data_IF_064742348261
#
_entry.id   IF_064742348261
#
_cell.length_a   1.000
_cell.length_b   1.000
_cell.length_c   1.000
_cell.angle_alpha   90.00
_cell.angle_beta   90.00
_cell.angle_gamma   90.00
#
_symmetry.space_group_name_H-M   'P 1'
#
loop_
_entity.id
_entity.type
_entity.pdbx_description
1 polymer ?
#
# COMPACT_ATOMS: atom_id res chain seq x y z
N UNK A 1 -12.69 1.59 -19.43
CA UNK A 1 -11.41 2.43 -20.02
C UNK A 1 -12.55 3.97 -19.63
N UNK A 2 -11.28 5.21 -18.98
CA UNK A 2 -12.16 5.87 -18.03
C UNK A 2 -11.86 7.36 -19.56
N UNK A 3 -13.11 8.31 -20.20
CA UNK A 3 -12.71 8.98 -21.15
C UNK A 3 -12.98 10.42 -20.03
N UNK A 4 -12.91 11.12 -20.66
CA UNK A 4 -13.34 13.00 -20.04
C UNK A 4 -14.23 13.09 -20.05
N UNK A 5 -15.71 12.55 -20.60
CA UNK A 5 -16.85 12.78 -20.46
C UNK A 5 -17.07 11.71 -19.19
N UNK A 6 -16.98 10.93 -19.21
CA UNK A 6 -16.92 9.73 -18.23
C UNK A 6 -16.51 10.53 -16.88
N UNK A 7 -15.57 10.90 -16.97
CA UNK A 7 -14.34 11.78 -15.67
C UNK A 7 -15.94 13.07 -15.43
N UNK A 8 -15.73 13.61 -16.17
CA UNK A 8 -17.30 15.09 -16.15
C UNK A 8 -18.19 14.68 -15.42
N UNK A 9 -18.65 13.45 -15.78
CA UNK A 9 -19.92 12.40 -15.28
C UNK A 9 -19.84 12.00 -13.49
N UNK A 10 -18.40 11.51 -13.34
CA UNK A 10 -18.10 11.43 -11.67
C UNK A 10 -18.11 12.52 -10.99
N UNK A 11 -17.62 13.22 -11.73
CA UNK A 11 -17.07 15.01 -11.15
C UNK A 11 -18.26 15.53 -10.45
N UNK A 12 -19.36 15.53 -10.84
CA UNK A 12 -20.64 16.10 -10.73
C UNK A 12 -21.68 15.18 -10.54
N UNK A 13 -21.44 14.37 -9.83
CA UNK A 13 -22.31 13.27 -8.96
C UNK A 13 -22.43 13.99 -7.70
N UNK A 14 -23.20 14.39 -7.29
CA UNK A 14 -23.51 14.98 -5.64
C UNK A 14 -23.75 13.20 -4.61
N UNK A 15 -24.14 12.25 -5.66
CA UNK A 15 -24.27 11.14 -4.47
C UNK A 15 -23.80 10.07 -4.86
N UNK A 16 -22.41 10.31 -5.63
CA UNK A 16 -21.59 9.42 -5.79
C UNK A 16 -20.39 8.29 -4.59
N UNK A 17 -21.11 7.22 -4.06
CA UNK A 17 -20.63 6.23 -3.16
C UNK A 17 -19.48 5.05 -3.52
N UNK A 18 -19.86 4.92 -4.32
CA UNK A 18 -18.67 3.71 -4.78
C UNK A 18 -18.70 3.97 -6.39
N UNK A 19 -17.03 3.75 -6.95
CA UNK A 19 -16.55 3.33 -7.95
C UNK A 19 -15.38 2.14 -7.96
N UNK A 20 -15.88 1.48 -9.28
CA UNK A 20 -15.43 0.26 -9.56
C UNK A 20 -15.04 0.21 -11.36
N UNK A 21 -13.56 0.05 -10.93
CA UNK A 21 -13.15 -0.55 -12.17
C UNK A 21 -12.65 -1.74 -12.56
N UNK A 22 -13.24 -2.81 -13.37
CA UNK A 22 -12.86 -4.31 -13.49
C UNK A 22 -11.50 -4.08 -13.80
N UNK A 23 -10.78 -3.08 -15.16
CA UNK A 23 -9.92 -2.60 -15.91
C UNK A 23 -9.94 -1.07 -16.34
N UNK A 24 -8.82 -0.59 -15.21
CA UNK A 24 -8.83 0.66 -15.01
C UNK A 24 -7.72 1.34 -16.45
N UNK A 25 -7.93 1.87 -17.30
CA UNK A 25 -6.88 2.54 -18.51
C UNK A 25 -7.74 3.93 -18.46
N UNK A 26 -6.86 4.69 -19.74
CA UNK A 26 -7.33 6.27 -19.83
C UNK A 26 -7.25 6.24 -21.45
N UNK A 27 -8.43 6.61 -21.64
CA UNK A 27 -8.63 6.47 -23.12
C UNK A 27 -7.76 7.76 -23.96
N UNK A 28 -7.56 8.87 -23.07
CA UNK A 28 -7.13 10.20 -23.69
C UNK A 28 -6.61 10.64 -22.70
N UNK A 29 -5.52 12.05 -22.33
CA UNK A 29 -5.03 12.58 -21.45
C UNK A 29 -6.22 13.31 -20.51
N UNK A 30 -6.24 13.29 -19.08
CA UNK A 30 -7.17 14.47 -18.71
C UNK A 30 -6.94 15.55 -18.78
N UNK A 31 -8.31 16.60 -19.15
CA UNK A 31 -8.31 17.91 -19.84
C UNK A 31 -8.19 18.91 -18.81
N UNK A 32 -7.66 20.31 -19.19
CA UNK A 32 -7.37 21.29 -17.93
C UNK A 32 -8.58 21.13 -17.71
N UNK A 33 -9.63 21.37 -18.33
CA UNK A 33 -11.36 21.82 -18.20
C UNK A 33 -11.77 21.02 -16.88
N UNK A 34 -11.61 19.63 -16.93
CA UNK A 34 -11.76 18.74 -15.92
C UNK A 34 -10.99 18.79 -14.27
N UNK A 35 -9.64 20.06 -14.77
CA UNK A 35 -8.86 20.28 -13.20
C UNK A 35 -9.78 21.57 -12.84
N UNK A 36 -10.83 21.77 -12.73
CA UNK A 36 -11.67 22.77 -12.35
C UNK A 36 -12.73 22.51 -11.50
N UNK A 37 -12.88 20.84 -11.60
CA UNK A 37 -14.02 20.33 -11.05
C UNK A 37 -13.48 19.32 -10.05
N UNK A 38 -14.09 19.26 -8.31
CA UNK A 38 -13.74 18.23 -7.26
C UNK A 38 -15.06 17.30 -6.88
N UNK A 39 -14.90 15.81 -6.99
CA UNK A 39 -16.24 15.77 -6.66
C UNK A 39 -15.82 15.56 -4.60
N UNK A 40 -16.88 15.96 -4.16
CA UNK A 40 -16.91 16.07 -2.74
C UNK A 40 -17.32 14.94 -1.87
N UNK A 41 -18.15 14.19 -2.14
CA UNK A 41 -18.70 12.87 -2.11
C UNK A 41 -17.84 12.28 -0.82
N UNK A 42 -18.30 11.19 0.01
CA UNK A 42 -17.51 10.02 1.00
C UNK A 42 -18.15 9.04 0.08
N UNK A 43 -16.55 8.91 -0.81
CA UNK A 43 -16.19 7.86 -1.57
C UNK A 43 -15.16 6.57 -1.46
N UNK A 44 -15.74 5.16 -1.80
CA UNK A 44 -14.78 4.63 -2.06
C UNK A 44 -14.58 4.21 -3.39
N UNK A 45 -13.28 3.80 -3.51
CA UNK A 45 -13.01 3.19 -5.16
C UNK A 45 -11.92 1.65 -4.84
N UNK A 46 -12.46 1.34 -5.83
CA UNK A 46 -11.67 -0.37 -6.34
C UNK A 46 -11.30 -0.47 -7.89
N UNK A 47 -9.92 -0.91 -8.18
CA UNK A 47 -9.16 -0.70 -9.26
C UNK A 47 -9.09 -2.42 -9.49
N UNK A 48 -9.47 -3.55 -10.26
CA UNK A 48 -9.04 -4.84 -9.93
C UNK A 48 -8.22 -4.79 -10.99
N UNK A 49 -7.57 -4.01 -11.55
CA UNK A 49 -6.78 -4.16 -13.03
C UNK A 49 -6.28 -2.71 -13.26
N UNK A 50 -5.46 -2.23 -12.29
CA UNK A 50 -4.30 -0.60 -12.90
C UNK A 50 -3.62 -0.92 -14.05
N UNK A 51 -3.79 -0.91 -15.25
CA UNK A 51 -2.79 -1.24 -16.22
C UNK A 51 -2.29 -0.14 -16.61
N UNK A 52 -1.02 -0.21 -16.53
CA UNK A 52 0.03 0.65 -17.62
C UNK A 52 0.72 2.07 -15.99
N UNK A 53 1.06 1.86 -15.34
CA UNK A 53 1.66 2.55 -14.05
C UNK A 53 1.10 3.43 -13.60
N UNK A 54 1.18 3.69 -12.30
CA UNK A 54 1.04 4.92 -11.34
C UNK A 54 1.46 6.41 -12.09
N UNK A 55 0.90 6.95 -13.73
CA UNK A 55 0.84 7.82 -14.02
C UNK A 55 0.41 9.47 -13.60
N UNK A 56 0.72 9.84 -14.31
CA UNK A 56 0.11 11.38 -14.27
C UNK A 56 -1.52 11.10 -14.28
N UNK A 57 -1.95 10.94 -15.32
CA UNK A 57 -3.40 10.55 -15.28
C UNK A 57 -4.37 9.69 -14.23
N UNK A 58 -4.11 8.84 -14.02
CA UNK A 58 -4.31 7.91 -12.37
C UNK A 58 -3.82 9.23 -11.48
N UNK A 59 -3.04 9.09 -11.43
CA UNK A 59 -2.82 10.65 -10.22
C UNK A 59 -3.61 11.82 -10.00
N UNK A 60 -4.25 12.11 -11.15
CA UNK A 60 -5.05 13.73 -11.70
C UNK A 60 -6.25 12.91 -11.31
N UNK A 61 -6.48 11.72 -12.03
CA UNK A 61 -8.25 11.27 -11.82
C UNK A 61 -8.13 10.88 -10.07
N UNK A 62 -7.40 10.07 -9.19
CA UNK A 62 -7.28 10.06 -7.73
C UNK A 62 -7.72 11.19 -7.08
N UNK A 63 -6.97 12.26 -7.36
CA UNK A 63 -6.94 13.40 -6.44
C UNK A 63 -8.32 14.59 -6.76
N UNK A 64 -9.07 13.83 -7.47
CA UNK A 64 -10.01 15.30 -7.94
C UNK A 64 -11.07 14.41 -6.95
N UNK A 65 -11.01 13.44 -6.39
CA UNK A 65 -11.96 12.94 -5.27
C UNK A 65 -12.08 13.19 -3.87
N UNK A 66 -12.06 14.41 -3.38
CA UNK A 66 -11.45 15.44 -1.89
C UNK A 66 -12.21 14.34 -1.03
N UNK A 67 -13.29 14.03 -1.43
CA UNK A 67 -14.29 12.90 0.02
C UNK A 67 -13.59 11.60 0.08
N UNK A 68 -12.53 11.04 -0.70
CA UNK A 68 -11.89 9.51 -0.61
C UNK A 68 -12.09 9.21 0.71
N UNK A 69 -12.35 8.10 0.88
CA UNK A 69 -11.82 7.54 2.11
C UNK A 69 -11.47 6.14 2.44
N UNK A 70 -11.45 5.42 0.84
CA UNK A 70 -11.10 4.07 0.83
C UNK A 70 -10.55 4.15 -1.12
N UNK A 71 -9.24 3.70 -0.92
CA UNK A 71 -8.80 3.13 -2.26
C UNK A 71 -8.34 1.83 -2.41
N UNK A 72 -8.61 0.94 -2.94
CA UNK A 72 -7.94 -0.25 -2.78
C UNK A 72 -7.79 -0.23 -4.65
N UNK A 73 -6.72 -1.09 -5.20
CA UNK A 73 -6.26 -1.09 -6.41
C UNK A 73 -5.56 -2.48 -6.90
N UNK A 74 -5.26 -2.96 -7.84
CA UNK A 74 -4.23 -3.85 -7.79
C UNK A 74 -3.32 -3.75 -9.16
N UNK A 75 -1.99 -3.43 -8.73
CA UNK A 75 -1.00 -3.24 -10.35
C UNK A 75 -0.99 -4.53 -11.04
N UNK A 76 -1.54 -4.75 -12.19
CA UNK A 76 -1.53 -5.58 -13.19
C UNK A 76 -0.67 -4.98 -14.67
N UNK A 77 0.94 -5.01 -14.34
CA UNK A 77 2.04 -4.80 -15.36
C UNK A 77 1.65 -5.75 -16.59
N UNK A 78 1.22 -4.96 -17.69
CA UNK A 78 1.24 -6.12 -18.77
C UNK A 78 2.65 -6.21 -19.67
N UNK A 79 3.95 -4.72 -19.11
CA UNK A 79 4.82 -5.14 -20.31
C UNK A 79 6.24 -6.40 -19.84
N UNK A 80 6.16 -6.54 -20.74
CA UNK A 80 7.70 -7.47 -20.70
C UNK A 80 9.17 -6.63 -21.11
N UNK A 81 8.49 -5.44 -20.90
CA UNK A 81 9.67 -4.63 -21.59
C UNK A 81 10.49 -3.90 -20.13
N UNK A 82 11.88 -3.78 -19.87
CA UNK A 82 11.92 -2.90 -18.93
C UNK A 82 12.44 -1.70 -19.01
N UNK A 83 11.65 -0.72 -20.18
CA UNK A 83 11.90 0.65 -20.68
C UNK A 83 10.36 1.78 -20.49
N UNK A 84 9.40 0.64 -20.12
CA UNK A 84 8.46 1.83 -19.57
C UNK A 84 8.17 2.12 -17.80
N UNK A 85 8.73 1.43 -17.13
CA UNK A 85 8.77 1.63 -15.37
C UNK A 85 9.71 2.68 -15.19
N UNK A 86 9.85 3.81 -16.06
CA UNK A 86 10.44 4.98 -15.56
C UNK A 86 9.79 5.74 -14.09
N UNK A 87 10.00 5.83 -13.52
CA UNK A 87 9.24 5.93 -11.87
C UNK A 87 9.55 6.18 -10.96
N UNK A 88 10.81 6.04 -10.59
CA UNK A 88 11.38 6.52 -9.62
C UNK A 88 11.67 8.23 -9.89
N UNK A 89 12.45 8.82 -11.08
CA UNK A 89 13.08 10.40 -10.69
C UNK A 89 12.29 11.17 -11.59
N UNK A 90 11.33 10.97 -12.24
CA UNK A 90 10.13 11.99 -12.90
C UNK A 90 8.83 12.24 -12.06
N UNK A 91 8.36 11.10 -11.11
CA UNK A 91 6.83 11.25 -10.74
C UNK A 91 7.22 12.57 -9.21
N UNK A 92 8.03 13.00 -8.55
CA UNK A 92 8.54 14.14 -8.16
C UNK A 92 8.71 15.38 -9.25
N UNK A 93 8.93 15.27 -10.22
CA UNK A 93 9.16 16.40 -11.41
C UNK A 93 7.55 16.29 -12.21
N UNK A 94 6.46 15.73 -11.42
CA UNK A 94 5.31 15.57 -12.19
C UNK A 94 4.53 17.10 -12.09
N UNK A 95 3.75 17.66 -12.80
CA UNK A 95 3.17 18.78 -12.88
C UNK A 95 1.87 18.53 -11.54
N UNK A 96 1.55 17.31 -11.63
CA UNK A 96 0.27 17.19 -10.90
C UNK A 96 1.06 17.47 -9.15
N UNK A 97 2.32 16.38 -9.23
CA UNK A 97 2.74 16.35 -7.74
C UNK A 97 3.10 17.56 -7.28
N UNK A 98 3.53 18.69 -8.03
CA UNK A 98 3.98 20.09 -7.45
C UNK A 98 2.63 20.90 -7.32
N UNK A 99 1.20 20.62 -8.48
CA UNK A 99 0.23 21.22 -7.89
C UNK A 99 -0.60 21.01 -6.07
N UNK A 100 -0.44 19.70 -6.04
CA UNK A 100 -1.25 19.06 -5.21
C UNK A 100 -0.51 18.68 -4.05
N UNK A 101 0.90 18.58 -3.92
CA UNK A 101 1.69 18.72 -2.49
C UNK A 101 1.69 19.54 -1.89
N UNK A 102 0.98 20.96 -2.17
CA UNK A 102 1.01 22.31 -1.24
C UNK A 102 -0.47 22.36 -0.69
N UNK A 103 -1.49 21.42 -1.33
CA UNK A 103 -3.24 21.55 -0.48
C UNK A 103 -2.58 21.19 0.86
N UNK A 104 -2.88 22.41 1.97
CA UNK A 104 -3.16 22.03 3.06
C UNK A 104 -4.06 21.16 3.66
N UNK A 105 -5.38 21.16 2.89
CA UNK A 105 -6.52 19.72 3.24
C UNK A 105 -6.77 18.95 2.10
N UNK A 106 -5.61 17.94 2.30
CA UNK A 106 -5.35 16.88 1.69
C UNK A 106 -6.60 15.75 1.90
N UNK A 107 -7.17 14.75 1.19
CA UNK A 107 -8.17 14.05 1.58
C UNK A 107 -7.79 12.48 2.58
N UNK A 108 -8.35 12.59 3.57
CA UNK A 108 -8.17 11.67 4.53
C UNK A 108 -8.90 10.11 4.63
N UNK A 109 -8.12 9.66 3.78
CA UNK A 109 -8.03 8.00 3.92
C UNK A 109 -8.29 7.32 5.08
N UNK A 110 -8.95 6.29 5.08
CA UNK A 110 -9.82 5.27 6.28
C UNK A 110 -8.52 3.91 5.86
N UNK A 111 -9.22 3.81 4.98
CA UNK A 111 -8.24 2.21 4.20
C UNK A 111 -7.40 2.30 3.13
N UNK A 112 -6.81 2.00 2.58
CA UNK A 112 -5.67 1.74 1.73
C UNK A 112 -5.47 0.44 1.34
N UNK A 113 -5.83 -0.34 0.28
CA UNK A 113 -4.99 -1.73 -0.18
C UNK A 113 -4.49 -1.36 -1.20
N UNK A 114 -3.13 -1.87 -1.84
CA UNK A 114 -2.33 -2.02 -3.00
C UNK A 114 -1.83 -3.55 -2.82
N UNK A 115 -1.99 -4.10 -4.20
CA UNK A 115 -1.38 -5.24 -4.44
C UNK A 115 -0.64 -4.94 -5.58
N UNK A 116 0.57 -6.11 -5.29
CA UNK A 116 1.19 -5.94 -7.17
C UNK A 116 1.61 -7.44 -6.87
N UNK A 117 1.08 -8.54 -8.00
CA UNK A 117 1.04 -9.47 -8.08
C UNK A 117 2.45 -10.38 -8.86
N UNK A 118 3.55 -9.40 -9.52
CA UNK A 118 4.10 -9.60 -10.42
C UNK A 118 5.16 -10.22 -9.93
N UNK A 119 5.31 -11.37 -11.06
CA UNK A 119 7.07 -12.79 -10.62
C UNK A 119 8.27 -12.03 -11.00
N UNK A 120 7.99 -10.88 -12.20
CA UNK A 120 9.48 -10.48 -13.05
C UNK A 120 9.77 -9.25 -12.09
N UNK A 121 10.80 -9.21 -11.35
CA UNK A 121 11.62 -8.56 -10.53
C UNK A 121 12.35 -7.80 -12.02
N UNK A 122 11.89 -6.42 -11.73
CA UNK A 122 13.13 -5.11 -11.71
C UNK A 122 13.04 -4.04 -11.34
N UNK A 123 12.11 -3.38 -11.77
CA UNK A 123 12.00 -1.78 -11.55
C UNK A 123 11.33 -1.14 -10.82
N UNK A 124 10.50 -1.68 -10.28
CA UNK A 124 9.78 -0.33 -9.30
C UNK A 124 10.75 -0.56 -8.13
N UNK A 125 11.50 0.70 -7.57
CA UNK A 125 12.47 1.00 -6.90
C UNK A 125 12.24 2.04 -5.70
N UNK A 126 10.69 2.87 -5.74
CA UNK A 126 10.10 3.74 -4.94
C UNK A 126 9.09 3.29 -4.07
N UNK A 127 9.12 3.93 -3.29
CA UNK A 127 7.74 3.39 -2.26
C UNK A 127 6.63 3.99 -2.95
N UNK A 128 5.10 2.99 -2.79
CA UNK A 128 4.08 3.65 -2.99
C UNK A 128 3.27 4.16 -2.16
N UNK A 129 3.23 3.40 -1.14
CA UNK A 129 2.68 4.61 0.09
C UNK A 129 3.26 5.69 0.00
N UNK A 130 4.39 5.92 -0.42
CA UNK A 130 5.26 7.46 0.06
C UNK A 130 4.59 8.24 -1.28
N UNK A 131 4.43 7.85 -2.42
CA UNK A 131 3.78 8.45 -3.39
C UNK A 131 2.28 9.05 -3.23
N UNK A 132 1.81 7.81 -2.60
CA UNK A 132 0.28 7.79 -2.34
C UNK A 132 0.18 9.25 -0.79
N UNK A 133 1.07 9.38 -0.05
CA UNK A 133 1.41 10.36 1.08
C UNK A 133 1.71 11.61 0.55
N UNK A 134 1.83 11.80 -0.66
CA UNK A 134 1.89 13.52 -1.27
C UNK A 134 0.49 13.83 -1.84
N UNK A 135 -0.17 12.84 -1.51
CA UNK A 135 -1.47 13.67 -2.39
C UNK A 135 -2.93 12.82 -0.86
N UNK A 136 -2.42 12.83 -0.36
CA UNK A 136 -3.59 11.95 0.95
C UNK A 136 -3.07 12.02 2.19
N UNK A 137 -3.79 12.56 3.47
CA UNK A 137 -3.58 12.69 4.53
C UNK A 137 -3.70 11.31 5.08
N UNK A 138 -2.54 10.50 5.73
CA UNK A 138 -2.47 9.14 5.19
C UNK A 138 -2.39 8.84 7.35
N UNK A 139 -2.68 9.78 7.79
CA UNK A 139 -2.12 9.71 9.71
C UNK A 139 -2.99 8.98 10.10
N UNK A 140 -4.41 9.37 9.66
CA UNK A 140 -6.03 9.07 10.13
C UNK A 140 -6.07 7.19 9.37
N UNK A 141 -5.47 6.83 8.46
CA UNK A 141 -5.48 5.54 7.58
C UNK A 141 -5.57 4.66 9.34
N UNK A 142 -6.80 3.95 9.02
CA UNK A 142 -7.44 2.88 10.26
C UNK A 142 -6.64 1.21 9.82
N UNK A 143 -6.69 1.12 8.50
CA UNK A 143 -6.17 0.26 7.55
C UNK A 143 -5.59 0.03 6.14
N UNK A 144 -4.36 -0.78 6.34
CA UNK A 144 -3.66 -0.79 5.61
C UNK A 144 -3.42 -2.21 4.92
N UNK A 145 -3.57 -2.74 3.15
CA UNK A 145 -3.11 -3.54 3.18
C UNK A 145 -2.07 -3.55 1.84
N UNK A 146 -0.91 -4.03 1.97
CA UNK A 146 0.10 -3.29 1.28
C UNK A 146 1.06 -4.70 0.85
N UNK A 147 0.63 -5.36 -0.26
CA UNK A 147 1.35 -5.67 -1.20
C UNK A 147 2.43 -6.15 -2.17
N UNK A 148 3.44 -5.46 -1.41
CA UNK A 148 5.15 -5.02 -2.58
C UNK A 148 6.00 -6.37 -2.58
N UNK A 149 6.49 -6.24 -3.56
CA UNK A 149 7.81 -6.93 -4.21
C UNK A 149 8.69 -6.77 -3.23
N UNK A 150 8.90 -5.55 -2.94
CA UNK A 150 9.87 -5.04 -1.73
C UNK A 150 9.81 -3.93 -0.86
N UNK A 151 10.60 -3.79 0.39
CA UNK A 151 10.24 -2.66 0.81
C UNK A 151 11.17 -1.08 0.40
N UNK A 152 10.76 0.13 0.55
CA UNK A 152 11.97 1.11 0.11
C UNK A 152 11.66 1.74 1.78
N UNK A 153 13.25 2.52 1.27
CA UNK A 153 13.27 3.03 2.96
C UNK A 153 11.91 4.59 3.37
N UNK A 154 11.77 5.02 1.94
CA UNK A 154 10.54 5.57 1.76
C UNK A 154 9.51 5.36 3.22
N UNK A 155 8.94 4.10 2.94
CA UNK A 155 7.90 3.47 3.35
C UNK A 155 8.51 3.73 5.11
N UNK A 156 9.53 3.71 5.28
CA UNK A 156 9.53 3.82 6.98
C UNK A 156 9.12 4.92 7.16
N UNK A 157 9.23 6.64 6.44
CA UNK A 157 8.82 7.90 7.03
C UNK A 157 7.61 7.86 6.91
N UNK A 158 7.08 7.46 6.30
CA UNK A 158 5.27 6.87 6.05
C UNK A 158 4.41 6.79 7.10
N UNK A 159 5.48 5.37 7.23
CA UNK A 159 4.75 4.47 9.03
C UNK A 159 5.04 5.15 9.90
N UNK A 160 6.17 5.92 10.01
CA UNK A 160 6.14 6.80 11.30
C UNK A 160 5.05 7.40 11.22
N UNK A 161 4.28 8.51 10.25
CA UNK A 161 3.45 9.30 10.43
C UNK A 161 1.90 8.68 10.82
N UNK A 162 1.89 7.29 10.67
CA UNK A 162 0.46 6.94 11.38
C UNK A 162 -0.09 7.09 12.61
N UNK A 163 -1.21 7.37 12.94
CA UNK A 163 -1.42 8.01 13.98
C UNK A 163 -2.65 6.83 14.69
N UNK A 164 -3.36 6.04 13.47
CA UNK A 164 -4.66 5.76 13.85
C UNK A 164 -4.64 4.36 13.07
N UNK A 165 -3.60 3.99 12.72
CA UNK A 165 -3.45 2.46 12.09
C UNK A 165 -3.99 1.51 12.98
N UNK A 166 -4.60 0.59 12.82
CA UNK A 166 -5.08 -0.61 14.05
C UNK A 166 -5.45 -1.72 13.36
N UNK A 167 -5.30 -2.01 11.75
CA UNK A 167 -4.98 -3.30 10.67
C UNK A 167 -4.08 -2.92 9.94
N UNK A 168 -3.06 -3.98 10.18
CA UNK A 168 -1.90 -3.88 8.98
C UNK A 168 -1.51 -5.69 8.71
N UNK A 169 -2.19 -5.48 6.95
CA UNK A 169 -1.41 -6.67 6.38
C UNK A 169 0.06 -6.20 5.38
N UNK A 170 1.00 -6.60 5.45
CA UNK A 170 2.30 -6.75 5.32
C UNK A 170 2.21 -8.01 4.70
N UNK A 171 2.35 -7.90 2.82
CA UNK A 171 3.21 -8.90 1.85
C UNK A 171 4.48 -8.56 1.33
N UNK A 172 5.60 -9.10 2.08
CA UNK A 172 6.89 -8.76 1.06
C UNK A 172 7.32 -9.61 0.55
N UNK A 173 7.68 -9.90 -1.06
CA UNK A 173 8.16 -10.63 -1.33
C UNK A 173 9.73 -11.01 -0.89
N UNK A 174 10.43 -10.16 -1.34
CA UNK A 174 12.21 -9.77 -0.97
C UNK A 174 12.28 -8.79 0.12
N UNK A 175 13.15 -8.85 1.20
CA UNK A 175 13.59 -7.96 2.11
C UNK A 175 14.98 -7.83 1.90
N UNK A 176 15.46 -6.84 1.79
CA UNK A 176 17.06 -6.39 1.70
C UNK A 176 17.51 -6.48 3.80
N UNK A 177 18.10 -7.74 3.78
CA UNK A 177 18.36 -7.95 5.25
C UNK A 177 19.36 -7.30 5.60
N UNK A 178 20.13 -6.56 4.97
CA UNK A 178 20.48 -5.46 5.55
C UNK A 178 20.14 -3.77 6.03
N UNK A 179 19.46 -3.47 5.17
CA UNK A 179 18.62 -2.10 5.37
C UNK A 179 17.58 -2.51 6.56
N UNK A 180 17.24 -3.44 7.56
CA UNK A 180 16.25 -3.38 8.55
C UNK A 180 15.18 -2.83 8.22
N UNK A 181 14.49 -2.92 6.97
CA UNK A 181 13.33 -1.89 7.13
C UNK A 181 12.35 -2.14 7.17
N UNK A 182 11.63 -3.81 7.19
CA UNK A 182 10.40 -4.25 8.42
C UNK A 182 10.50 -4.14 9.71
N UNK A 183 11.84 -4.03 10.35
CA UNK A 183 12.72 -4.31 11.82
C UNK A 183 11.98 -2.55 12.06
N UNK A 184 12.13 -1.31 11.25
CA UNK A 184 12.19 0.23 11.51
C UNK A 184 10.78 0.37 11.57
N UNK A 185 10.46 -0.39 10.08
CA UNK A 185 8.52 -0.31 10.16
C UNK A 185 7.91 -0.64 11.55
N UNK A 186 7.94 -1.77 12.12
CA UNK A 186 7.77 -2.82 13.11
C UNK A 186 8.12 -1.56 14.54
N UNK A 187 8.99 -1.37 14.80
CA UNK A 187 9.44 -0.44 16.06
C UNK A 187 8.99 0.97 15.58
N UNK A 188 8.88 1.29 14.68
CA UNK A 188 7.94 2.62 14.25
C UNK A 188 6.84 2.53 15.79
N UNK A 189 5.77 3.75 15.49
CA UNK A 189 5.02 4.44 16.16
C UNK A 189 3.17 3.35 16.22
N UNK A 190 3.59 2.72 15.27
CA UNK A 190 2.41 1.71 14.60
C UNK A 190 1.90 0.50 16.28
N UNK A 191 3.39 0.10 16.53
CA UNK A 191 2.81 -0.35 17.42
C UNK A 191 2.47 -0.37 18.80
N UNK A 192 2.17 1.36 19.31
CA UNK A 192 1.07 1.38 20.26
C UNK A 192 -0.47 1.53 19.92
N UNK A 193 -0.43 1.31 18.53
CA UNK A 193 -1.37 1.27 17.67
C UNK A 193 -2.28 -0.01 17.38
N UNK A 194 -1.85 -0.88 16.21
CA UNK A 194 -2.03 -2.15 15.96
C UNK A 194 -2.80 -2.83 16.94
N UNK A 195 -4.04 -3.21 16.36
CA UNK A 195 -4.37 -4.63 16.99
C UNK A 195 -4.25 -5.91 16.23
N UNK A 196 -4.55 -5.56 14.80
CA UNK A 196 -4.21 -7.04 14.25
C UNK A 196 -3.37 -6.92 12.79
N UNK A 197 -2.47 -7.73 13.26
CA UNK A 197 -1.30 -7.63 12.79
C UNK A 197 -0.69 -8.91 11.68
N UNK A 198 -0.43 -8.45 10.26
CA UNK A 198 -0.22 -9.61 9.30
C UNK A 198 0.69 -9.52 8.45
N UNK A 199 1.55 -10.39 8.74
CA UNK A 199 3.25 -10.19 8.12
C UNK A 199 3.08 -11.73 7.21
N UNK A 200 3.48 -11.13 5.69
CA UNK A 200 3.98 -12.46 5.26
C UNK A 200 5.16 -12.09 4.35
N UNK A 201 6.60 -12.80 4.81
CA UNK A 201 7.66 -12.31 4.17
C UNK A 201 8.54 -13.65 3.84
N UNK A 202 9.21 -13.64 2.46
CA UNK A 202 10.44 -14.45 2.22
C UNK A 202 10.83 -15.01 3.47
N UNK A 203 11.85 -14.17 4.67
CA UNK A 203 12.67 -14.53 5.72
C UNK A 203 12.37 -13.58 6.77
N UNK A 204 11.73 -13.52 8.06
CA UNK A 204 12.14 -13.26 9.31
C UNK A 204 13.29 -12.62 9.94
N UNK A 205 14.39 -11.75 10.21
CA UNK A 205 15.44 -11.55 10.93
C UNK A 205 15.03 -11.78 12.45
N UNK A 206 15.59 -11.96 13.23
CA UNK A 206 15.56 -11.75 15.08
C UNK A 206 15.20 -10.33 15.39
N UNK A 207 15.38 -9.64 15.10
CA UNK A 207 15.23 -8.54 15.17
C UNK A 207 13.28 -7.80 15.46
N UNK A 208 13.18 -8.13 13.69
CA UNK A 208 12.11 -8.14 13.33
C UNK A 208 10.54 -9.06 14.36
N UNK A 209 11.21 -10.19 14.60
CA UNK A 209 10.48 -10.76 15.68
C UNK A 209 10.17 -10.25 17.11
N UNK A 210 11.84 -10.06 17.37
CA UNK A 210 11.44 -8.72 18.92
C UNK A 210 10.94 -7.96 18.65
N UNK A 211 10.97 -6.80 17.63
CA UNK A 211 10.03 -6.37 17.67
C UNK A 211 8.89 -5.95 17.43
N UNK A 212 7.91 -7.10 17.14
CA UNK A 212 6.63 -7.57 17.17
C UNK A 212 6.34 -7.74 18.56
N UNK A 213 6.80 -8.30 19.46
CA UNK A 213 7.15 -8.24 21.13
C UNK A 213 6.22 -7.22 21.79
N UNK A 214 6.66 -6.04 21.25
CA UNK A 214 6.67 -5.39 22.04
C UNK A 214 5.58 -3.94 21.41
N UNK A 215 4.21 -4.59 21.10
CA UNK A 215 3.28 -3.93 20.53
C UNK A 215 2.24 -3.97 21.49
N UNK A 216 1.91 -2.95 22.00
CA UNK A 216 1.01 -2.76 23.45
C UNK A 216 -0.58 -3.26 23.05
N UNK A 217 -0.66 -3.30 21.80
CA UNK A 217 -2.30 -3.55 22.13
C UNK A 217 -2.50 -4.77 21.16
N UNK A 218 -2.11 -5.67 20.36
CA UNK A 218 -1.93 -6.68 19.51
C UNK A 218 -2.64 -7.39 19.69
N UNK A 219 -3.49 -8.11 19.78
CA UNK A 219 -4.79 -9.28 19.46
C UNK A 219 -4.78 -10.19 18.45
N UNK A 220 -4.38 -9.99 17.29
CA UNK A 220 -4.48 -10.61 16.14
C UNK A 220 -2.64 -11.07 15.85
N UNK A 221 -2.45 -11.80 15.28
CA UNK A 221 -1.01 -12.09 15.20
C UNK A 221 -1.09 -12.75 14.01
N UNK A 222 -0.58 -12.82 12.46
CA UNK A 222 -0.90 -14.14 11.68
C UNK A 222 0.62 -13.38 10.86
N UNK A 223 1.55 -14.79 10.96
CA UNK A 223 2.84 -14.67 9.98
C UNK A 223 3.27 -15.67 9.32
N UNK A 224 3.13 -15.27 8.33
CA UNK A 224 3.69 -16.22 7.02
C UNK A 224 5.21 -16.24 6.59
N UNK A 225 6.13 -17.12 6.94
CA UNK A 225 7.88 -17.13 5.75
C UNK A 225 7.84 -18.23 5.52
N UNK A 226 9.26 -18.32 4.36
CA UNK A 226 9.69 -19.61 4.22
C UNK A 226 10.48 -19.92 5.21
N UNK A 227 10.49 -21.53 6.11
CA UNK A 227 11.59 -21.56 6.91
C UNK A 227 12.64 -22.35 6.05
N UNK A 228 13.98 -22.36 6.25
CA UNK A 228 15.17 -22.79 5.44
C UNK A 228 15.48 -23.39 6.59
N UNK A 229 15.16 -23.19 8.24
CA UNK A 229 15.97 -24.59 9.09
C UNK A 229 15.29 -24.04 10.25
N UNK A 230 15.60 -25.57 11.23
CA UNK A 230 14.91 -25.71 12.43
C UNK A 230 15.41 -24.35 13.35
N UNK A 231 16.82 -23.50 13.30
CA UNK A 231 16.67 -22.38 14.30
C UNK A 231 15.33 -21.19 13.91
N UNK A 232 14.61 -21.41 12.78
CA UNK A 232 13.81 -20.54 12.35
C UNK A 232 12.73 -20.69 12.57
N UNK A 233 12.46 -21.91 13.20
CA UNK A 233 11.19 -22.70 14.09
C UNK A 233 11.19 -22.15 15.39
N UNK A 234 12.83 -22.31 16.13
CA UNK A 234 12.61 -21.70 17.05
C UNK A 234 12.37 -20.19 17.11
N UNK A 235 12.88 -19.53 16.45
CA UNK A 235 12.81 -18.04 16.64
C UNK A 235 11.73 -17.67 17.13
N UNK A 236 10.29 -18.34 16.34
CA UNK A 236 8.88 -18.22 16.38
C UNK A 236 8.15 -18.73 17.65
N UNK A 237 9.43 -19.24 18.35
CA UNK A 237 8.27 -19.65 19.94
C UNK A 237 8.30 -19.07 20.37
N UNK A 238 9.22 -17.40 19.93
CA UNK A 238 9.02 -16.37 21.36
C UNK A 238 7.93 -15.70 21.45
N UNK A 239 7.51 -15.89 20.29
CA UNK A 239 6.21 -15.37 19.79
C UNK A 239 5.31 -15.67 20.63
N UNK A 240 5.10 -16.84 20.91
CA UNK A 240 3.52 -18.11 21.49
C UNK A 240 3.74 -17.22 23.04
N UNK A 241 4.85 -16.42 23.86
CA UNK A 241 4.45 -16.10 24.72
C UNK A 241 3.42 -14.44 24.80
N UNK A 242 2.97 -14.10 24.00
CA UNK A 242 2.41 -12.82 23.32
C UNK A 242 0.87 -13.00 23.86
N UNK A 243 0.21 -12.00 24.52
CA UNK A 243 -1.05 -12.10 25.11
C UNK A 243 -2.08 -11.56 23.65
N UNK A 244 -2.00 -12.84 22.87
CA UNK A 244 -2.65 -12.74 21.82
C UNK A 244 -3.91 -13.65 22.08
N UNK A 245 -4.80 -13.16 21.24
CA UNK A 245 -6.77 -13.70 21.10
C UNK A 245 -6.14 -14.60 19.97
N UNK A 246 -5.52 -14.89 18.86
CA UNK A 246 -5.41 -15.61 17.52
C UNK A 246 -3.90 -14.99 17.58
N UNK A 247 -3.18 -16.33 17.39
CA UNK A 247 -1.75 -16.40 16.78
C UNK A 247 -1.82 -17.73 15.52
N UNK A 248 -1.39 -17.01 14.43
CA UNK A 248 -1.38 -17.96 13.45
C UNK A 248 -0.13 -17.98 12.80
N UNK A 249 0.80 -19.06 12.64
CA UNK A 249 2.17 -18.96 11.71
C UNK A 249 1.99 -20.27 11.12
N UNK A 250 2.01 -19.54 9.67
CA UNK A 250 2.17 -20.25 8.25
C UNK A 250 3.89 -20.22 8.00
N UNK A 251 4.11 -21.52 7.69
CA UNK A 251 5.43 -21.90 6.92
C UNK A 251 4.85 -22.92 6.26
N UNK A 252 5.79 -22.28 4.95
CA UNK A 252 5.98 -23.11 3.69
C UNK A 252 7.66 -23.33 3.39
N UNK A 253 7.55 -24.14 2.47
CA UNK A 253 9.34 -24.83 1.77
C UNK A 253 9.37 -23.89 0.02
N UNK A 254 7.91 -23.28 -0.20
CA UNK A 254 7.36 -22.82 -0.88
C UNK A 254 6.85 -21.60 -0.85
N UNK A 255 7.37 -20.37 -1.26
CA UNK A 255 6.97 -18.84 -0.88
C UNK A 255 5.40 -18.80 -1.83
N UNK A 256 5.22 -19.36 -2.99
CA UNK A 256 4.18 -19.17 -3.79
C UNK A 256 3.21 -19.70 -3.09
N UNK A 257 2.62 -20.84 -2.44
CA UNK A 257 1.79 -21.77 -1.39
C UNK A 257 1.11 -20.63 -0.39
N UNK A 258 2.33 -19.59 0.28
CA UNK A 258 1.43 -18.98 1.33
C UNK A 258 1.00 -17.76 0.32
N UNK A 259 0.89 -17.23 -0.31
CA UNK A 259 0.13 -16.09 -1.24
C UNK A 259 -0.97 -16.23 -2.01
N UNK A 260 -1.24 -17.57 -1.87
CA UNK A 260 -2.60 -18.22 -2.71
C UNK A 260 -3.52 -18.76 -1.40
N UNK A 261 -3.30 -19.04 -0.43
CA UNK A 261 -3.62 -19.71 0.73
C UNK A 261 -4.14 -18.42 1.72
#
# INVERSE_FOLDING_TARGET
MLTNDLLRILLKLDNLKYIFFECFQISEPIESENLNYTNKCVIYMEFNALFGSLDNNFLCFIARFIGLKHLSFDMVTISYSPVEIFVYNEIENLSVVSKYKRLENRPKLEFLQYSNEIKYVSEIHFSVLYLFSLFFDLQNLKELIYKSYYLNIKDVTVFENFKKLTCLELSIKENDIYLYILQKILESRIKKTIFKLDILVNKFNKLDLIAILYFEKLKILKLGAKISDENDKQNFKFLCRMNTILSEIFVSTDIQELYYS
#
